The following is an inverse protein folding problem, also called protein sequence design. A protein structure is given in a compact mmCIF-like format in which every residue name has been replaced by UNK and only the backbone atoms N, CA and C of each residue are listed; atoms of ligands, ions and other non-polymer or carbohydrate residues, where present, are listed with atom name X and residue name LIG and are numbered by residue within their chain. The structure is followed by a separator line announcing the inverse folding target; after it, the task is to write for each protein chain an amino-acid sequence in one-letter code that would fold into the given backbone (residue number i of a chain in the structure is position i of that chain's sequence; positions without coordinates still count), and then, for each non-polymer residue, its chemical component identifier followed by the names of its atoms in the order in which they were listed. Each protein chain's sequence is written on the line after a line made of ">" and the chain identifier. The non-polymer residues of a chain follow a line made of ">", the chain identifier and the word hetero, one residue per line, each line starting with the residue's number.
data_IF_114396921183
#
_entry.id   IF_114396921183
#
_cell.length_a   1.000
_cell.length_b   1.000
_cell.length_c   1.000
_cell.angle_alpha   90.00
_cell.angle_beta   90.00
_cell.angle_gamma   90.00
#
_symmetry.space_group_name_H-M   'P 1'
#
loop_
_entity.id
_entity.type
_entity.pdbx_description
1 polymer ?
#
# COMPACT_ATOMS: atom_id res chain seq x y z
N UNK A 1 20.44 4.15 21.58
CA UNK A 1 19.24 3.10 22.40
C UNK A 1 18.05 3.70 23.53
N UNK A 2 17.42 3.31 23.49
CA UNK A 2 16.48 3.77 24.48
C UNK A 2 17.22 4.07 26.09
N UNK A 3 17.28 4.97 26.20
CA UNK A 3 17.57 5.17 28.00
C UNK A 3 16.70 5.17 29.20
N UNK A 4 15.91 5.54 28.99
CA UNK A 4 14.68 5.88 30.17
C UNK A 4 13.55 6.14 29.54
N UNK A 5 11.89 5.17 30.04
CA UNK A 5 10.74 5.33 29.95
C UNK A 5 10.57 6.72 30.73
N UNK A 6 9.78 7.85 30.05
CA UNK A 6 9.14 9.22 30.53
C UNK A 6 7.82 8.30 31.39
N UNK A 7 6.89 8.48 30.12
CA UNK A 7 5.42 8.20 30.45
C UNK A 7 4.84 7.69 29.77
N UNK A 8 3.54 6.95 29.84
CA UNK A 8 2.93 6.14 28.94
C UNK A 8 1.91 7.44 28.46
N UNK A 9 2.20 7.36 27.01
CA UNK A 9 1.71 8.24 26.21
C UNK A 9 0.14 8.35 25.80
N UNK A 10 0.15 6.84 25.35
CA UNK A 10 -1.38 6.31 24.64
C UNK A 10 -1.33 4.81 25.10
N UNK A 11 -2.54 3.75 25.63
CA UNK A 11 -2.64 2.93 25.52
C UNK A 11 -4.02 2.06 24.92
N UNK A 12 -3.58 1.07 24.20
CA UNK A 12 -4.64 0.08 23.21
C UNK A 12 -5.03 -1.08 24.05
N UNK A 13 -5.97 -1.95 23.42
CA UNK A 13 -6.12 -3.33 23.77
C UNK A 13 -4.73 -3.80 23.54
N UNK A 14 -4.20 -3.70 22.61
CA UNK A 14 -2.95 -4.69 22.29
C UNK A 14 -1.60 -3.93 22.73
N UNK A 15 -1.75 -2.82 22.84
CA UNK A 15 0.23 -2.32 22.99
C UNK A 15 -0.19 -0.61 23.94
N UNK A 16 1.03 -0.18 24.05
CA UNK A 16 1.33 0.64 24.50
C UNK A 16 2.38 1.55 23.42
N UNK A 17 2.13 3.24 23.71
CA UNK A 17 3.00 3.94 23.52
C UNK A 17 3.86 4.79 24.71
N UNK A 18 5.06 5.09 24.66
CA UNK A 18 5.35 5.46 25.74
C UNK A 18 6.75 6.78 25.31
N UNK A 19 6.20 7.96 26.03
CA UNK A 19 7.57 9.08 25.83
C UNK A 19 9.14 8.81 26.13
N UNK A 20 10.11 8.44 25.94
CA UNK A 20 11.20 8.13 25.93
C UNK A 20 12.10 9.18 25.71
N UNK A 21 13.52 8.93 26.41
CA UNK A 21 14.89 9.34 26.02
C UNK A 21 15.46 8.10 25.59
N UNK A 22 15.93 8.46 24.32
CA UNK A 22 16.45 7.95 23.32
C UNK A 22 18.45 8.78 23.70
N UNK A 23 19.52 7.90 23.48
CA UNK A 23 20.58 8.40 23.38
C UNK A 23 21.20 8.10 22.19
N UNK A 24 21.52 8.97 20.94
CA UNK A 24 22.93 8.93 20.38
C UNK A 24 21.63 7.76 18.98
N UNK A 25 20.98 8.78 18.97
CA UNK A 25 19.99 7.70 17.75
C UNK A 25 19.43 8.78 16.76
N UNK A 26 18.85 8.13 15.59
CA UNK A 26 18.96 8.71 14.10
C UNK A 26 19.97 9.74 13.47
N UNK A 27 21.26 9.26 14.07
CA UNK A 27 22.67 9.96 13.91
C UNK A 27 23.12 11.32 14.37
N UNK A 28 22.24 11.41 15.74
CA UNK A 28 22.61 12.64 16.44
C UNK A 28 23.00 12.70 17.98
N UNK A 29 23.88 13.08 17.91
CA UNK A 29 24.92 12.89 19.18
C UNK A 29 23.90 13.91 20.58
N UNK A 30 24.17 12.90 21.67
CA UNK A 30 23.03 13.51 22.63
C UNK A 30 21.87 12.56 22.83
N UNK A 31 21.07 13.19 23.70
CA UNK A 31 19.60 12.95 24.20
C UNK A 31 18.77 13.46 23.61
N UNK A 32 17.97 12.61 22.55
CA UNK A 32 16.33 12.72 22.31
C UNK A 32 15.40 12.09 22.76
N UNK A 33 14.26 12.71 22.70
CA UNK A 33 13.01 12.47 23.37
C UNK A 33 12.50 11.99 21.99
N UNK A 34 11.71 10.62 22.11
CA UNK A 34 10.84 9.92 21.18
C UNK A 34 9.48 8.75 21.77
N UNK A 35 8.74 8.85 20.66
CA UNK A 35 7.69 7.88 20.96
C UNK A 35 8.18 6.25 20.56
N UNK A 36 7.91 4.85 21.48
CA UNK A 36 7.99 4.01 21.64
C UNK A 36 6.87 3.19 21.73
N UNK A 37 6.58 2.39 20.86
CA UNK A 37 5.13 1.90 20.70
C UNK A 37 6.00 -0.04 20.85
N UNK A 38 5.28 -0.75 21.69
CA UNK A 38 5.39 -1.48 21.37
C UNK A 38 3.90 -2.40 21.89
N UNK A 39 3.62 -3.94 22.35
CA UNK A 39 2.86 -4.93 22.41
C UNK A 39 3.17 -5.00 24.21
N UNK A 40 1.89 -4.98 24.73
CA UNK A 40 1.85 -5.39 26.05
C UNK A 40 2.31 -7.34 26.16
N UNK A 41 2.58 -7.51 27.31
CA UNK A 41 3.05 -9.10 27.14
C UNK A 41 2.16 -9.81 27.19
N UNK A 42 0.77 -9.68 27.24
CA UNK A 42 -0.20 -10.88 26.61
C UNK A 42 -0.21 -10.61 25.02
N UNK A 43 0.02 -10.01 24.21
CA UNK A 43 -0.07 -9.90 22.97
C UNK A 43 -0.19 -11.25 22.31
N UNK A 44 -1.05 -11.04 21.41
CA UNK A 44 -1.02 -12.48 20.77
C UNK A 44 0.04 -12.70 19.67
N UNK A 45 -0.25 -13.87 18.94
CA UNK A 45 0.74 -13.93 17.72
C UNK A 45 0.69 -12.98 16.62
N UNK A 46 -0.73 -13.16 16.24
CA UNK A 46 -1.36 -12.14 15.54
C UNK A 46 -1.18 -10.35 15.40
N UNK A 47 -0.94 -10.07 17.16
CA UNK A 47 -0.73 -9.08 17.02
C UNK A 47 0.72 -8.56 16.64
N UNK A 48 1.69 -9.36 16.95
CA UNK A 48 2.87 -9.68 16.50
C UNK A 48 3.66 -9.80 14.91
N UNK A 49 2.40 -10.06 14.22
CA UNK A 49 2.67 -10.41 12.82
C UNK A 49 2.14 -8.71 12.56
N UNK A 50 1.02 -8.42 12.95
CA UNK A 50 0.71 -7.46 12.84
C UNK A 50 1.47 -6.37 12.90
N UNK A 51 1.97 -6.00 13.97
CA UNK A 51 2.97 -5.00 13.89
C UNK A 51 4.56 -4.99 13.34
N UNK A 52 5.05 -6.15 13.05
CA UNK A 52 5.89 -6.37 12.18
C UNK A 52 5.82 -5.90 10.81
N UNK A 53 4.48 -6.06 10.57
CA UNK A 53 4.08 -5.60 8.98
C UNK A 53 3.92 -4.45 9.05
N UNK A 54 3.48 -3.38 9.62
CA UNK A 54 3.00 -1.89 10.11
C UNK A 54 4.69 -1.16 10.01
N UNK A 55 5.75 -1.94 10.73
CA UNK A 55 7.21 -1.41 10.68
C UNK A 55 7.53 -1.72 9.30
N UNK A 56 7.58 -2.85 8.64
CA UNK A 56 7.46 -2.98 7.34
C UNK A 56 7.38 -1.84 6.85
N UNK A 57 6.16 -1.23 6.60
CA UNK A 57 5.29 -0.40 5.88
C UNK A 57 6.22 0.97 6.18
N UNK A 58 6.31 1.29 7.76
CA UNK A 58 6.85 2.27 8.12
C UNK A 58 8.64 2.58 7.89
N UNK A 59 9.20 1.48 7.03
CA UNK A 59 10.64 1.59 6.85
C UNK A 59 10.34 1.98 5.38
N UNK A 60 9.90 1.58 4.74
CA UNK A 60 9.44 2.21 2.98
C UNK A 60 8.94 4.05 2.34
N UNK A 61 8.66 4.48 3.83
CA UNK A 61 8.34 5.63 3.61
C UNK A 61 9.45 6.69 3.65
N UNK A 62 9.26 7.67 2.44
CA UNK A 62 10.03 8.99 2.57
C UNK A 62 9.61 9.71 3.38
N UNK A 63 10.58 10.68 4.33
CA UNK A 63 10.55 11.44 5.54
C UNK A 63 9.27 12.35 5.02
N UNK A 64 7.82 13.02 5.30
CA UNK A 64 7.58 13.52 5.20
C UNK A 64 6.84 14.62 6.54
N UNK A 65 7.04 15.88 6.13
CA UNK A 65 6.42 17.04 7.07
C UNK A 65 5.24 16.53 8.14
N UNK A 66 3.77 15.99 7.16
CA UNK A 66 2.52 15.21 8.28
C UNK A 66 2.86 14.22 8.43
N UNK A 67 3.90 13.34 8.19
CA UNK A 67 3.71 12.15 8.53
C UNK A 67 4.94 11.54 9.66
N UNK A 68 4.25 10.99 10.95
CA UNK A 68 5.53 10.61 12.03
C UNK A 68 6.29 9.85 11.57
N UNK A 69 7.43 10.33 11.57
CA UNK A 69 8.90 9.33 11.00
C UNK A 69 8.56 8.42 11.71
N UNK A 70 9.42 7.56 11.38
CA UNK A 70 10.39 5.98 11.77
C UNK A 70 11.60 6.61 11.81
N UNK A 71 12.53 6.96 13.42
CA UNK A 71 13.42 6.34 13.46
C UNK A 71 14.23 5.81 13.70
N UNK A 72 13.45 4.46 14.30
CA UNK A 72 14.35 2.71 14.35
C UNK A 72 13.41 2.13 14.56
N UNK A 73 13.90 1.15 14.98
CA UNK A 73 13.06 -0.69 15.59
C UNK A 73 13.91 -1.35 16.20
N UNK A 74 13.63 -2.29 17.60
CA UNK A 74 14.12 -3.57 17.87
C UNK A 74 13.07 -4.39 17.11
N UNK A 75 13.91 -5.26 16.87
CA UNK A 75 13.18 -6.59 16.40
C UNK A 75 13.75 -7.62 17.02
N UNK A 76 14.73 -7.92 17.29
CA UNK A 76 15.92 -8.88 17.57
C UNK A 76 15.29 -9.53 19.16
N UNK A 77 15.07 -8.95 20.21
CA UNK A 77 14.84 -9.51 21.26
C UNK A 77 12.45 -9.73 21.87
N UNK A 78 12.53 -10.38 22.42
CA UNK A 78 11.04 -10.80 22.65
C UNK A 78 10.36 -10.07 22.52
N UNK A 79 10.59 -8.76 23.03
CA UNK A 79 9.51 -6.92 23.17
C UNK A 79 10.20 -6.69 21.60
N UNK A 80 9.31 -6.72 20.60
CA UNK A 80 9.32 -5.52 19.43
C UNK A 80 8.93 -3.78 19.64
N UNK A 81 9.92 -3.36 19.57
CA UNK A 81 9.52 -1.82 19.68
C UNK A 81 9.76 -1.18 18.09
N UNK A 82 9.20 -0.12 17.65
CA UNK A 82 9.00 0.45 17.33
C UNK A 82 9.02 1.91 17.62
N UNK A 83 10.26 2.53 17.06
CA UNK A 83 10.80 3.94 17.88
C UNK A 83 10.04 5.09 17.01
N UNK A 84 9.61 6.13 16.79
CA UNK A 84 9.05 7.10 16.43
C UNK A 84 9.63 8.36 16.84
N UNK A 85 9.60 9.61 16.03
CA UNK A 85 9.43 11.03 16.67
C UNK A 85 8.28 11.03 17.07
N UNK A 86 9.02 11.95 18.31
CA UNK A 86 8.48 12.74 19.32
C UNK A 86 7.32 14.11 18.97
N UNK A 87 6.04 14.35 18.57
CA UNK A 87 5.85 15.24 18.42
C UNK A 87 5.30 16.10 19.74
N UNK A 88 5.99 17.32 20.01
CA UNK A 88 5.63 18.11 21.25
C UNK A 88 4.31 19.16 21.36
N UNK A 89 3.55 18.98 20.19
CA UNK A 89 2.94 20.57 20.01
C UNK A 89 1.32 20.05 20.13
N UNK A 90 0.83 18.58 20.47
CA UNK A 90 -0.43 17.95 20.59
C UNK A 90 -0.88 17.86 22.20
N UNK A 91 -2.44 17.70 21.77
CA UNK A 91 -3.23 17.06 23.55
C UNK A 91 -2.95 15.90 23.46
N UNK A 92 -2.62 15.17 24.59
CA UNK A 92 -1.73 13.87 24.77
C UNK A 92 -3.00 12.33 24.00
N UNK A 93 -3.93 12.77 24.56
CA UNK A 93 -5.26 11.77 23.94
C UNK A 93 -5.49 12.05 22.61
N UNK A 94 -5.56 13.18 21.98
CA UNK A 94 -5.59 13.24 20.47
C UNK A 94 -4.64 13.04 19.39
N UNK A 95 -3.25 12.69 19.88
CA UNK A 95 -1.98 11.57 18.92
C UNK A 95 -1.93 10.51 19.73
N UNK A 96 -2.13 9.96 20.38
CA UNK A 96 -1.89 8.29 21.26
C UNK A 96 -2.97 7.73 21.67
N UNK A 97 -4.45 8.41 22.04
CA UNK A 97 -5.12 7.77 22.12
C UNK A 97 -5.83 7.54 20.85
N UNK A 98 -5.94 8.33 20.29
CA UNK A 98 -6.59 7.94 18.57
C UNK A 98 -5.11 7.82 18.00
N UNK A 99 -5.13 6.04 18.00
CA UNK A 99 -3.81 5.39 17.13
C UNK A 99 -5.10 4.70 15.99
N UNK A 100 -6.23 5.45 15.94
CA UNK A 100 -7.04 5.25 14.31
C UNK A 100 -6.08 6.86 13.73
N UNK A 101 -5.50 7.18 13.92
CA UNK A 101 -4.76 8.33 12.92
C UNK A 101 -3.48 8.12 12.46
N UNK A 102 -3.03 6.59 12.85
CA UNK A 102 -1.41 5.95 12.36
C UNK A 102 -1.79 5.54 11.33
N UNK A 103 -1.10 5.71 10.47
CA UNK A 103 -0.90 4.54 9.45
C UNK A 103 -1.18 2.86 9.79
N UNK A 104 -1.44 2.74 10.77
CA UNK A 104 -1.19 1.52 11.22
C UNK A 104 -2.91 1.53 11.83
N UNK A 105 -3.48 2.32 12.08
CA UNK A 105 -5.04 2.51 12.17
C UNK A 105 -5.93 2.50 11.03
N UNK A 106 -4.95 3.05 9.80
CA UNK A 106 -5.57 2.83 8.32
C UNK A 106 -5.61 1.60 8.01
N UNK A 107 -4.64 1.12 8.06
CA UNK A 107 -4.45 -0.23 7.58
C UNK A 107 -5.39 -1.08 8.84
N UNK A 108 -5.25 -1.57 9.79
CA UNK A 108 -6.77 -1.98 10.58
C UNK A 108 -8.09 -1.82 9.78
N UNK A 109 -8.15 -0.54 9.65
CA UNK A 109 -9.97 -0.29 8.73
C UNK A 109 -9.89 -0.88 7.39
N UNK A 110 -8.62 -0.97 6.64
CA UNK A 110 -7.90 -1.50 5.50
C UNK A 110 -8.44 -3.04 5.43
N UNK A 111 -8.05 -3.76 5.96
CA UNK A 111 -8.06 -4.95 6.49
C UNK A 111 -9.28 -5.20 7.11
N UNK A 112 -10.38 -4.83 7.68
CA UNK A 112 -11.56 -4.96 8.16
C UNK A 112 -12.47 -4.35 6.97
N UNK A 113 -12.11 -3.73 5.90
CA UNK A 113 -13.16 -2.95 4.97
C UNK A 113 -13.95 -2.00 5.91
N UNK A 114 -13.81 -2.05 6.84
CA UNK A 114 -14.31 -0.10 7.49
C UNK A 114 -13.89 0.70 6.28
N UNK A 115 -15.28 2.13 6.59
CA UNK A 115 -15.05 3.41 6.18
C UNK A 115 -14.16 4.17 6.69
N UNK A 116 -12.98 5.08 5.35
CA UNK A 116 -11.63 5.25 5.82
C UNK A 116 -11.85 7.18 5.17
N UNK A 117 -13.28 7.58 5.19
CA UNK A 117 -13.33 9.39 4.18
C UNK A 117 -12.90 9.88 5.56
N UNK A 118 -12.92 9.58 6.69
CA UNK A 118 -12.56 10.23 7.90
C UNK A 118 -10.77 10.02 8.23
N UNK A 119 -10.19 9.46 7.79
CA UNK A 119 -8.91 8.98 7.96
C UNK A 119 -7.67 9.75 7.38
N UNK A 120 -6.77 10.24 8.20
CA UNK A 120 -5.66 10.94 7.39
C UNK A 120 -5.48 11.11 5.99
N UNK A 121 -5.58 10.05 4.93
CA UNK A 121 -5.32 9.91 3.79
C UNK A 121 -6.34 10.72 3.17
N UNK A 122 -7.42 10.97 3.56
CA UNK A 122 -8.34 11.84 3.16
C UNK A 122 -8.22 13.42 2.94
N UNK A 123 -7.26 13.82 4.31
CA UNK A 123 -6.87 14.97 4.33
C UNK A 123 -5.24 15.71 4.28
N UNK A 124 -4.71 15.07 3.72
CA UNK A 124 -3.11 15.17 3.18
C UNK A 124 -3.16 16.12 2.27
N UNK A 125 -2.52 18.03 2.76
CA UNK A 125 -2.66 18.97 2.06
C UNK A 125 -2.36 18.73 1.04
N UNK A 126 -0.60 18.32 0.68
CA UNK A 126 0.43 18.52 -0.07
C UNK A 126 0.04 16.74 -1.33
N UNK A 127 -1.24 16.06 -0.58
CA UNK A 127 -1.40 14.82 -1.43
C UNK A 127 0.40 13.39 -0.56
N UNK A 128 0.22 12.78 -1.34
CA UNK A 128 1.15 11.81 -1.25
C UNK A 128 1.74 11.92 -2.32
N UNK A 129 3.29 11.15 -2.41
CA UNK A 129 3.53 10.42 -3.73
C UNK A 129 3.77 9.31 -3.80
N UNK A 130 3.93 8.32 -2.92
CA UNK A 130 4.39 7.66 -2.61
C UNK A 130 3.63 6.53 -1.72
N UNK A 131 2.70 5.72 -1.88
CA UNK A 131 2.45 4.58 -0.82
C UNK A 131 2.79 3.11 -0.97
N UNK A 132 3.17 2.13 -0.32
CA UNK A 132 3.19 0.70 -0.58
C UNK A 132 2.71 0.44 0.86
N UNK A 133 1.23 -0.33 0.55
CA UNK A 133 0.72 -1.20 1.35
C UNK A 133 1.06 -3.06 1.08
N UNK A 134 1.75 -3.60 0.46
CA UNK A 134 2.69 -4.61 0.59
C UNK A 134 2.24 -5.86 1.30
N UNK A 135 1.97 -6.52 1.43
CA UNK A 135 1.77 -7.97 2.27
C UNK A 135 0.87 -7.21 3.97
N UNK A 136 0.19 -5.87 3.23
CA UNK A 136 -0.85 -5.74 4.73
C UNK A 136 -1.91 -6.74 5.24
N UNK A 137 -2.41 -7.61 4.45
CA UNK A 137 -3.51 -8.30 4.00
C UNK A 137 -4.81 -7.69 4.44
N UNK A 138 -4.63 -6.80 3.06
CA UNK A 138 -5.66 -5.70 3.17
C UNK A 138 -6.51 -6.66 2.20
N UNK A 139 -8.13 -6.22 2.34
CA UNK A 139 -9.59 -7.04 1.45
C UNK A 139 -9.41 -6.21 0.36
N UNK A 140 -10.40 -6.96 -0.77
CA UNK A 140 -10.74 -5.78 -1.72
C UNK A 140 -12.06 -4.68 -1.57
N UNK A 141 -12.31 -4.56 -0.26
CA UNK A 141 -13.40 -4.12 0.31
C UNK A 141 -12.63 -3.23 1.02
N UNK A 142 -11.28 -2.85 1.80
CA UNK A 142 -10.39 -1.91 1.82
C UNK A 142 -10.05 -1.03 1.05
N UNK A 143 -9.19 -1.80 0.01
CA UNK A 143 -8.54 -1.44 -1.13
C UNK A 143 -10.03 -0.30 -2.29
N UNK A 144 -11.44 -0.49 -2.16
CA UNK A 144 -12.06 -0.24 -2.72
C UNK A 144 -12.57 0.97 -2.34
N UNK A 145 -12.14 1.06 -0.73
CA UNK A 145 -12.60 2.22 0.06
C UNK A 145 -11.26 3.28 0.08
N UNK A 146 -10.13 3.15 -0.45
CA UNK A 146 -8.81 3.41 -0.27
C UNK A 146 -8.75 4.25 -1.50
N UNK A 147 -9.04 3.09 -2.46
CA UNK A 147 -9.42 3.96 -3.79
C UNK A 147 -10.58 4.68 -3.97
N UNK A 148 -11.47 4.98 -3.33
CA UNK A 148 -12.54 5.89 -2.98
C UNK A 148 -12.27 7.09 -2.21
N UNK A 149 -11.14 6.64 -1.43
CA UNK A 149 -10.67 8.61 -1.05
C UNK A 149 -10.07 8.94 -1.73
N UNK A 150 -8.91 8.60 -2.45
CA UNK A 150 -8.74 8.77 -3.55
C UNK A 150 -8.54 9.71 -4.57
N UNK A 151 -10.66 8.97 -5.06
CA UNK A 151 -11.08 9.65 -6.36
C UNK A 151 -11.39 11.02 -5.52
N UNK A 152 -11.90 11.03 -4.46
CA UNK A 152 -12.54 12.13 -3.37
C UNK A 152 -11.43 13.28 -3.05
N UNK A 153 -10.19 12.85 -3.16
CA UNK A 153 -9.08 13.87 -2.92
C UNK A 153 -8.54 14.29 -4.23
N UNK A 154 -8.29 15.65 -5.01
CA UNK A 154 -8.15 15.85 -6.12
C UNK A 154 -6.57 16.68 -5.47
N UNK A 155 -6.12 16.51 -4.67
CA UNK A 155 -4.63 16.56 -4.55
C UNK A 155 -3.82 14.88 -4.74
N UNK A 156 -4.14 14.28 -4.08
CA UNK A 156 -3.79 12.53 -4.52
C UNK A 156 -3.75 12.39 -6.04
N UNK A 157 -5.15 12.78 -6.56
CA UNK A 157 -4.96 12.29 -7.72
C UNK A 157 -4.42 12.65 -8.69
N UNK A 158 -3.46 13.92 -8.11
CA UNK A 158 -2.32 14.64 -8.75
C UNK A 158 -1.19 14.80 -8.21
N UNK A 159 -1.13 13.76 -6.92
CA UNK A 159 0.47 13.88 -6.56
C UNK A 159 0.83 12.34 -6.31
N UNK A 160 -0.08 11.65 -6.43
CA UNK A 160 0.50 9.87 -6.25
C UNK A 160 1.20 9.48 -7.65
N UNK A 161 2.37 8.86 -7.11
CA UNK A 161 2.52 8.45 -8.27
C UNK A 161 3.14 7.01 -8.52
N UNK A 162 3.49 6.84 -7.69
CA UNK A 162 3.71 5.31 -6.59
C UNK A 162 2.61 4.69 -5.45
N UNK A 163 1.93 3.17 -6.07
CA UNK A 163 1.18 2.81 -5.54
C UNK A 163 1.68 1.28 -5.76
N UNK A 164 1.96 0.69 -4.70
CA UNK A 164 2.43 -0.72 -4.07
C UNK A 164 1.15 -1.01 -3.24
N UNK A 165 0.08 -1.95 -3.57
CA UNK A 165 -0.51 -2.68 -2.97
C UNK A 165 -0.61 -4.14 -3.18
N UNK A 166 1.10 -5.20 -3.84
CA UNK A 166 1.01 -6.66 -3.94
C UNK A 166 0.80 -6.99 -2.54
N UNK A 167 0.74 -9.20 -2.56
CA UNK A 167 0.67 -9.55 -1.74
C UNK A 167 -0.37 -9.23 -1.12
N UNK A 168 -1.37 -8.51 -1.59
CA UNK A 168 -2.91 -8.56 -0.38
C UNK A 168 -4.04 -9.62 -1.17
N UNK A 169 -5.08 -9.45 -0.02
CA UNK A 169 -6.05 -10.12 -0.66
C UNK A 169 -7.21 -9.78 -1.19
N UNK A 170 -6.89 -9.06 -3.12
CA UNK A 170 -7.75 -8.38 -3.83
C UNK A 170 -8.43 -10.21 -4.73
N UNK A 171 -9.99 -10.32 -4.37
CA UNK A 171 -10.48 -10.91 -4.71
C UNK A 171 -11.87 -10.49 -5.84
N UNK A 172 -11.96 -9.11 -5.44
CA UNK A 172 -13.09 -8.55 -5.96
C UNK A 172 -13.15 -7.05 -6.04
N UNK A 173 -14.26 -6.54 -7.23
CA UNK A 173 -14.38 -5.09 -6.85
C UNK A 173 -13.02 -4.31 -7.00
N UNK A 174 -12.50 -3.93 -8.30
CA UNK A 174 -11.33 -2.75 -8.21
C UNK A 174 -12.10 -1.65 -8.65
N UNK A 175 -12.93 -1.46 -8.89
CA UNK A 175 -13.58 -0.94 -9.72
C UNK A 175 -13.41 1.08 -9.40
N UNK A 176 -13.27 1.45 -7.88
CA UNK A 176 -12.26 2.65 -7.46
C UNK A 176 -10.84 2.24 -8.14
N UNK A 177 -10.64 1.56 -7.89
CA UNK A 177 -9.55 1.86 -8.66
C UNK A 177 -8.89 2.23 -9.74
N UNK A 178 -9.61 1.48 -10.89
CA UNK A 178 -10.09 1.66 -12.41
C UNK A 178 -10.14 2.97 -12.39
N UNK A 179 -11.72 3.84 -11.82
CA UNK A 179 -11.89 5.09 -11.63
C UNK A 179 -11.12 5.83 -11.54
N UNK A 180 -10.18 5.89 -10.24
CA UNK A 180 -8.90 6.14 -10.18
C UNK A 180 -7.93 6.45 -11.61
N UNK A 181 -7.60 5.32 -11.64
CA UNK A 181 -6.59 5.19 -13.17
C UNK A 181 -7.43 6.20 -14.07
N UNK A 182 -8.16 5.86 -14.55
CA UNK A 182 -8.67 6.40 -15.91
C UNK A 182 -8.95 7.92 -15.57
N UNK A 183 -8.43 8.86 -14.28
CA UNK A 183 -8.42 10.06 -14.31
C UNK A 183 -7.07 10.97 -14.94
N UNK A 184 -6.95 11.92 -14.98
CA UNK A 184 -5.64 12.46 -15.17
C UNK A 184 -5.06 12.39 -13.94
N UNK A 185 -3.78 11.47 -13.97
CA UNK A 185 -2.51 11.63 -12.52
C UNK A 185 -1.65 11.30 -13.18
N UNK A 186 -0.75 11.34 -12.06
CA UNK A 186 0.98 11.07 -12.54
C UNK A 186 1.46 9.78 -12.13
N UNK A 187 0.56 8.71 -12.48
CA UNK A 187 1.18 7.41 -12.12
C UNK A 187 2.33 7.00 -12.89
N UNK A 188 3.12 6.74 -11.90
CA UNK A 188 4.67 6.44 -13.24
C UNK A 188 4.69 4.68 -12.41
N UNK A 189 4.38 4.14 -11.15
CA UNK A 189 4.38 2.69 -10.80
C UNK A 189 2.97 2.23 -9.84
N UNK A 190 2.55 1.01 -10.41
CA UNK A 190 1.56 0.33 -10.00
C UNK A 190 2.14 -1.00 -9.74
N UNK A 191 1.94 -1.83 -8.00
CA UNK A 191 2.56 -2.92 -8.18
C UNK A 191 0.82 -3.50 -7.39
N UNK A 192 0.38 -4.57 -8.30
CA UNK A 192 -0.37 -5.65 -7.86
C UNK A 192 -0.34 -7.18 -8.17
N UNK A 193 0.91 -7.68 -7.52
CA UNK A 193 1.36 -8.88 -7.67
C UNK A 193 0.72 -9.61 -6.94
N UNK A 194 1.54 -10.94 -6.60
CA UNK A 194 1.14 -11.85 -6.01
C UNK A 194 -0.27 -11.92 -5.07
N UNK A 195 -1.02 -11.22 -5.41
CA UNK A 195 -2.46 -11.15 -4.90
C UNK A 195 -3.09 -12.60 -5.14
N UNK A 196 -3.60 -13.08 -4.22
CA UNK A 196 -3.60 -14.43 -3.83
C UNK A 196 -4.95 -14.96 -4.03
N UNK A 197 -5.62 -14.91 -5.04
CA UNK A 197 -6.66 -15.27 -5.33
C UNK A 197 -6.15 -16.36 -6.03
N UNK A 198 -7.24 -17.44 -5.40
CA UNK A 198 -7.92 -18.96 -6.84
C UNK A 198 -8.44 -18.13 -8.03
N UNK A 199 -7.92 -17.44 -8.58
CA UNK A 199 -8.54 -16.68 -10.03
C UNK A 199 -9.30 -17.65 -10.90
N UNK A 200 -9.26 -18.70 -11.11
CA UNK A 200 -9.59 -19.96 -11.16
C UNK A 200 -11.56 -19.80 -10.76
N UNK A 201 -11.83 -19.24 -9.69
CA UNK A 201 -12.83 -19.39 -9.32
C UNK A 201 -13.84 -17.97 -9.56
N UNK A 202 -13.21 -16.94 -9.83
CA UNK A 202 -13.45 -15.62 -9.82
C UNK A 202 -13.48 -15.13 -10.93
N UNK A 203 -12.89 -15.91 -12.20
CA UNK A 203 -13.16 -16.35 -13.64
C UNK A 203 -14.06 -17.04 -14.07
N UNK A 204 -14.67 -17.51 -13.48
CA UNK A 204 -15.89 -18.51 -13.80
C UNK A 204 -16.75 -17.61 -13.24
N UNK A 205 -17.14 -16.77 -12.32
CA UNK A 205 -18.51 -16.43 -11.86
C UNK A 205 -18.56 -15.39 -12.25
N UNK A 206 -19.13 -14.87 -13.60
CA UNK A 206 -20.35 -13.67 -13.56
C UNK A 206 -19.18 -12.54 -14.18
N UNK A 207 -18.82 -12.37 -15.53
CA UNK A 207 -17.66 -11.22 -16.16
C UNK A 207 -16.61 -10.95 -15.62
N UNK A 208 -15.59 -11.56 -16.47
CA UNK A 208 -14.47 -11.54 -16.79
C UNK A 208 -14.15 -9.69 -16.81
N UNK A 209 -14.07 -8.62 -16.00
CA UNK A 209 -13.55 -7.55 -16.60
C UNK A 209 -12.29 -6.71 -15.91
N UNK A 210 -12.35 -7.09 -14.52
CA UNK A 210 -10.98 -6.94 -13.71
C UNK A 210 -9.98 -6.54 -14.55
N UNK A 211 -9.43 -7.13 -15.22
CA UNK A 211 -8.12 -6.98 -15.85
C UNK A 211 -8.41 -6.14 -17.27
N UNK A 212 -9.58 -6.44 -17.77
CA UNK A 212 -9.90 -5.81 -19.24
C UNK A 212 -10.12 -4.30 -18.71
N UNK A 213 -10.74 -3.55 -17.63
CA UNK A 213 -11.35 -3.30 -17.08
C UNK A 213 -9.77 -1.72 -17.20
N UNK A 214 -9.11 -2.89 -16.14
CA UNK A 214 -7.66 -1.98 -16.10
C UNK A 214 -6.96 -1.52 -17.26
N UNK A 215 -6.91 -2.50 -17.84
CA UNK A 215 -5.79 -2.14 -19.56
C UNK A 215 -6.70 -1.07 -19.88
N UNK A 216 -8.14 -1.23 -20.18
CA UNK A 216 -8.95 0.04 -20.13
C UNK A 216 -8.78 1.33 -19.85
N UNK A 217 -8.70 1.03 -18.76
CA UNK A 217 -8.46 2.27 -17.53
C UNK A 217 -7.42 3.15 -18.43
N UNK A 218 -6.34 2.25 -18.22
CA UNK A 218 -4.83 2.61 -18.80
C UNK A 218 -4.74 3.29 -20.22
N UNK A 219 -5.33 2.28 -21.16
CA UNK A 219 -5.49 2.91 -22.16
C UNK A 219 -6.21 4.34 -22.70
N UNK A 220 -7.18 4.95 -21.69
CA UNK A 220 -7.80 6.10 -21.59
C UNK A 220 -7.05 7.36 -21.10
N UNK A 221 -6.34 6.77 -20.32
CA UNK A 221 -5.55 7.72 -19.70
C UNK A 221 -4.35 8.58 -20.43
N UNK A 222 -4.63 9.25 -20.65
CA UNK A 222 -3.97 10.21 -21.76
C UNK A 222 -2.53 11.24 -20.61
N UNK A 223 -2.55 11.15 -19.74
CA UNK A 223 -1.47 12.04 -18.83
C UNK A 223 -0.29 11.05 -18.40
N UNK A 224 -0.85 9.78 -18.38
CA UNK A 224 0.06 9.01 -17.64
C UNK A 224 1.08 8.54 -18.50
N UNK A 225 2.51 9.12 -18.65
CA UNK A 225 3.17 8.21 -19.23
C UNK A 225 3.88 7.57 -18.80
N UNK A 226 5.07 6.43 -19.47
CA UNK A 226 6.00 5.43 -18.60
C UNK A 226 5.77 4.76 -17.49
N UNK A 227 4.23 4.01 -17.43
CA UNK A 227 4.08 3.45 -16.12
C UNK A 227 4.80 2.18 -16.25
N UNK A 228 5.26 1.87 -14.77
CA UNK A 228 5.82 0.46 -14.60
C UNK A 228 4.35 -0.35 -14.13
N UNK A 229 3.81 -1.66 -15.01
CA UNK A 229 2.79 -2.20 -13.97
C UNK A 229 3.66 -3.60 -13.55
N UNK A 230 3.21 -3.98 -12.57
CA UNK A 230 3.66 -5.53 -12.01
C UNK A 230 2.41 -5.95 -11.65
N UNK A 231 2.09 -7.19 -12.08
CA UNK A 231 0.81 -8.31 -12.22
C UNK A 231 1.52 -9.59 -11.68
N UNK A 232 3.11 -9.76 -11.39
CA UNK A 232 3.53 -11.02 -11.06
C UNK A 232 3.12 -11.44 -10.16
N UNK A 233 2.88 -13.17 -10.06
CA UNK A 233 2.60 -13.57 -9.13
C UNK A 233 0.99 -14.08 -9.28
N UNK A 234 0.64 -13.57 -10.14
CA UNK A 234 -0.87 -13.82 -10.35
C UNK A 234 -1.70 -14.44 -11.23
N UNK A 235 -2.24 -15.55 -10.53
CA UNK A 235 -2.82 -16.77 -11.68
C UNK A 235 -3.75 -16.05 -12.79
N UNK A 236 -3.40 -15.84 -14.45
CA UNK A 236 -4.40 -15.81 -15.26
C UNK A 236 -4.44 -16.15 -15.44
N UNK A 237 -3.77 -17.14 -16.19
CA UNK A 237 -4.25 -18.54 -16.64
C UNK A 237 -4.25 -18.21 -18.32
N UNK A 238 -5.36 -18.78 -19.08
CA UNK A 238 -5.16 -18.75 -20.37
C UNK A 238 -6.18 -17.68 -20.52
N UNK A 239 -6.80 -17.12 -19.42
CA UNK A 239 -8.30 -16.13 -20.02
C UNK A 239 -7.40 -15.15 -19.88
N UNK A 240 -6.33 -14.57 -18.78
CA UNK A 240 -5.99 -13.76 -18.65
C UNK A 240 -4.77 -13.62 -20.01
N UNK A 241 -3.99 -14.31 -20.82
CA UNK A 241 -3.76 -14.49 -21.68
C UNK A 241 -4.58 -14.09 -22.91
N UNK A 242 -5.95 -13.99 -22.91
CA UNK A 242 -6.29 -13.47 -23.94
C UNK A 242 -7.07 -12.61 -23.99
N UNK A 243 -7.14 -11.96 -22.61
CA UNK A 243 -7.45 -10.65 -22.53
C UNK A 243 -6.22 -9.71 -22.74
N UNK A 244 -4.52 -10.13 -22.48
CA UNK A 244 -3.71 -9.01 -22.56
C UNK A 244 -3.51 -9.42 -24.50
N UNK A 245 -3.62 -10.58 -24.81
CA UNK A 245 -3.71 -10.80 -26.20
C UNK A 245 -4.40 -9.68 -27.37
N UNK A 246 -5.30 -9.16 -26.53
CA UNK A 246 -6.54 -8.50 -27.39
C UNK A 246 -6.48 -6.93 -26.74
N UNK A 247 -5.69 -6.72 -26.13
CA UNK A 247 -5.96 -5.38 -25.50
C UNK A 247 -4.99 -4.56 -25.15
N UNK A 248 -3.21 -5.02 -24.86
CA UNK A 248 -2.23 -4.71 -24.54
C UNK A 248 -1.77 -3.71 -25.54
N UNK A 249 -1.79 -4.01 -26.97
CA UNK A 249 -1.74 -3.33 -28.18
C UNK A 249 -1.82 -1.68 -27.68
N UNK A 250 -3.40 -1.70 -27.29
CA UNK A 250 -3.60 -0.22 -27.21
C UNK A 250 -3.59 0.59 -25.85
N UNK A 251 -2.66 -0.02 -24.82
CA UNK A 251 -2.11 0.70 -23.70
C UNK A 251 -0.76 1.37 -24.09
N UNK A 252 -0.94 2.89 -24.32
CA UNK A 252 0.07 3.64 -24.95
C UNK A 252 1.04 4.09 -23.42
N UNK A 253 0.66 4.24 -22.49
CA UNK A 253 1.01 4.94 -21.22
C UNK A 253 1.67 3.55 -20.56
N UNK A 254 2.14 2.06 -20.69
CA UNK A 254 2.57 1.50 -19.78
C UNK A 254 4.35 1.44 -21.13
N UNK A 255 5.48 1.72 -20.07
CA UNK A 255 6.56 1.17 -20.25
C UNK A 255 6.99 -0.34 -19.73
N UNK A 256 6.98 -0.65 -18.85
CA UNK A 256 7.12 -1.76 -18.13
C UNK A 256 5.86 -2.81 -17.77
N UNK A 257 6.11 -3.56 -17.88
CA UNK A 257 5.10 -4.83 -17.93
C UNK A 257 5.65 -6.23 -17.33
N UNK A 258 5.31 -6.56 -15.69
CA UNK A 258 6.00 -7.89 -15.25
C UNK A 258 4.65 -8.48 -15.21
N UNK A 259 4.76 -10.08 -16.10
CA UNK A 259 3.64 -11.11 -15.92
C UNK A 259 4.24 -12.43 -15.49
N UNK A 260 5.64 -12.65 -14.63
CA UNK A 260 5.95 -13.46 -14.60
C UNK A 260 5.27 -13.94 -13.42
N UNK A 261 5.36 -15.81 -13.38
CA UNK A 261 4.55 -16.25 -12.45
C UNK A 261 3.22 -16.57 -12.88
N UNK A 262 3.11 -16.22 -13.69
CA UNK A 262 1.44 -15.42 -13.78
C UNK A 262 0.56 -16.70 -14.34
N UNK A 263 1.33 -18.33 -14.50
CA UNK A 263 0.30 -19.19 -15.35
C UNK A 263 -0.30 -19.33 -16.56
N UNK A 264 0.01 -18.59 -17.25
CA UNK A 264 -0.27 -18.44 -19.02
C UNK A 264 0.78 -19.00 -20.02
N UNK A 265 1.42 -20.20 -19.49
CA UNK A 265 2.45 -21.09 -20.19
C UNK A 265 1.84 -21.03 -21.39
N UNK A 266 0.70 -21.75 -22.06
CA UNK A 266 0.20 -22.45 -22.67
C UNK A 266 -0.18 -21.26 -24.02
N UNK A 267 -0.15 -20.28 -23.30
CA UNK A 267 -0.95 -19.20 -24.70
C UNK A 267 0.00 -17.56 -24.40
N UNK A 268 1.12 -18.07 -23.87
CA UNK A 268 2.22 -17.16 -23.62
C UNK A 268 2.81 -16.55 -24.98
N UNK A 269 2.47 -16.92 -26.08
CA UNK A 269 3.39 -17.01 -27.61
C UNK A 269 2.60 -15.44 -27.65
N UNK A 270 1.10 -15.61 -27.87
CA UNK A 270 0.08 -14.92 -28.73
C UNK A 270 0.36 -13.55 -27.93
N UNK A 271 0.52 -13.53 -26.02
CA UNK A 271 0.53 -12.25 -25.95
C UNK A 271 2.02 -11.92 -25.71
N UNK A 272 3.07 -12.25 -25.81
CA UNK A 272 4.11 -11.63 -26.83
C UNK A 272 3.97 -11.10 -27.56
N UNK A 273 3.31 -11.54 -28.78
CA UNK A 273 2.96 -11.06 -30.05
C UNK A 273 2.87 -9.60 -30.02
N UNK A 274 1.12 -9.77 -28.73
CA UNK A 274 0.57 -8.60 -28.77
C UNK A 274 1.23 -7.50 -28.08
N UNK A 275 2.34 -7.74 -27.05
CA UNK A 275 3.26 -7.29 -26.45
C UNK A 275 4.09 -6.22 -27.51
N UNK A 276 4.55 -7.15 -28.37
CA UNK A 276 5.15 -6.64 -29.62
C UNK A 276 4.71 -5.82 -30.63
N UNK A 277 3.42 -5.47 -30.88
CA UNK A 277 2.78 -4.58 -31.51
C UNK A 277 2.35 -3.45 -30.36
N UNK A 278 2.72 -3.51 -29.51
CA UNK A 278 2.88 -2.02 -28.42
C UNK A 278 3.98 -1.75 -28.54
N UNK A 279 4.03 0.10 -28.95
CA UNK A 279 4.93 0.64 -29.10
C UNK A 279 5.70 1.27 -27.62
N UNK A 280 4.79 1.64 -26.71
CA UNK A 280 5.46 2.17 -25.09
C UNK A 280 6.11 1.17 -24.52
N UNK A 281 5.98 -0.13 -24.63
CA UNK A 281 6.19 -1.05 -23.57
C UNK A 281 7.67 -1.29 -23.91
N UNK A 282 9.40 -1.02 -23.25
CA UNK A 282 10.13 -1.17 -23.20
C UNK A 282 11.16 -2.02 -22.54
N UNK A 283 10.23 -2.69 -21.64
CA UNK A 283 10.71 -3.44 -20.56
C UNK A 283 9.71 -4.22 -20.40
N UNK A 284 9.87 -5.87 -20.13
CA UNK A 284 8.83 -7.42 -19.49
C UNK A 284 10.05 -8.21 -18.98
#
# INVERSE_FOLDING_TARGET
>A
MIKYVLRILGESCFGQVWKSKAININDKKGTSIVAVKTLKENATERERIDLAQKLKVMKTLEPHPNVVRLIGCCTEREQMLVILEYLSGGKPQSFLHEGATSLCGLIAKLTTGCNINGTIIGYIPQGLKKLSLTHCSLTSKGISQLSHVFNLNRTITTSLNYLNISDNNIKDDINNLCNYLRQPNTFTYLDIGGVNATLELIFNALQNEGLKNLLLCLACNENTNELELDMSGNNLGSMGAHILESCIHGVRSLSSLDISESNMVVDIGKVITAIGENKSIKHL
#
